data_IF_632326750100
#
_entry.id   IF_632326750100
#
_cell.length_a   1.000
_cell.length_b   1.000
_cell.length_c   1.000
_cell.angle_alpha   90.00
_cell.angle_beta   90.00
_cell.angle_gamma   90.00
#
_symmetry.space_group_name_H-M   'P 1'
#
loop_
_entity.id
_entity.type
_entity.pdbx_description
1 polymer ?
#
# COMPACT_ATOMS: atom_id res chain seq x y z
N UNK A 1 -5.62 -2.81 -14.12
CA UNK A 1 -4.91 -3.16 -13.54
C UNK A 1 -4.09 -4.35 -15.07
N UNK A 2 -4.50 -4.81 -15.62
CA UNK A 2 -4.05 -5.07 -16.95
C UNK A 2 -3.30 -4.13 -17.61
N UNK A 3 -4.12 -3.08 -17.98
CA UNK A 3 -3.15 -1.77 -18.18
C UNK A 3 -1.88 -1.73 -17.84
N UNK A 4 -1.43 -1.53 -16.61
CA UNK A 4 -0.82 -1.14 -15.56
C UNK A 4 0.48 -2.70 -15.72
N UNK A 5 -0.06 -3.41 -16.18
CA UNK A 5 1.17 -4.48 -16.21
C UNK A 5 1.21 -5.20 -14.74
N UNK A 6 0.38 -5.07 -14.03
CA UNK A 6 -0.01 -5.83 -12.42
C UNK A 6 -0.45 -7.36 -12.25
N UNK A 7 -1.29 -7.16 -13.40
CA UNK A 7 -2.15 -8.50 -13.66
C UNK A 7 -1.82 -8.84 -14.79
N UNK A 8 -1.53 -10.61 -15.29
CA UNK A 8 -1.32 -10.77 -16.43
C UNK A 8 -2.33 -12.05 -16.77
N UNK A 9 -3.32 -12.26 -17.90
CA UNK A 9 -4.05 -13.51 -18.05
C UNK A 9 -3.41 -14.75 -17.69
N UNK A 10 -3.76 -15.89 -16.93
CA UNK A 10 -2.86 -17.26 -16.95
C UNK A 10 -3.55 -17.95 -17.36
N UNK A 11 -2.88 -19.63 -17.78
CA UNK A 11 -3.67 -20.24 -17.42
C UNK A 11 -4.35 -20.98 -16.96
N UNK A 12 -5.06 -22.22 -16.63
CA UNK A 12 -5.39 -22.76 -15.41
C UNK A 12 -4.07 -22.85 -13.76
N UNK A 13 -4.68 -22.17 -12.99
CA UNK A 13 -3.44 -22.34 -11.75
C UNK A 13 -3.62 -23.59 -11.11
N UNK A 14 -3.03 -24.24 -10.05
CA UNK A 14 -3.26 -25.17 -9.19
C UNK A 14 -4.33 -25.07 -7.97
N UNK A 15 -4.02 -23.40 -7.52
CA UNK A 15 -4.74 -23.29 -6.67
C UNK A 15 -5.07 -20.89 -7.33
N UNK A 16 -6.43 -20.99 -6.97
CA UNK A 16 -6.83 -19.42 -7.19
C UNK A 16 -7.72 -19.02 -5.72
N UNK A 17 -7.94 -17.48 -5.95
CA UNK A 17 -8.57 -16.91 -4.81
C UNK A 17 -9.93 -16.24 -5.42
N UNK A 18 -10.68 -16.22 -4.70
CA UNK A 18 -12.24 -15.52 -5.50
C UNK A 18 -11.63 -13.64 -5.02
N UNK A 19 -12.36 -13.84 -6.27
CA UNK A 19 -12.65 -11.65 -6.10
C UNK A 19 -14.06 -11.34 -5.97
N UNK A 20 -14.09 -10.46 -5.03
CA UNK A 20 -15.49 -9.52 -4.76
C UNK A 20 -15.63 -8.48 -4.98
N UNK A 21 -16.59 -8.05 -4.87
CA UNK A 21 -16.65 -6.18 -4.87
C UNK A 21 -17.13 -5.71 -4.05
N UNK A 22 -16.64 -4.96 -3.15
CA UNK A 22 -16.64 -3.89 -2.51
C UNK A 22 -17.57 -2.65 -2.36
N UNK A 23 -18.56 -2.37 -2.10
CA UNK A 23 -18.73 -0.86 -1.90
C UNK A 23 -17.90 0.38 -1.75
N UNK A 24 -17.34 1.64 -2.83
CA UNK A 24 -16.95 2.90 -2.31
C UNK A 24 -18.04 3.84 -1.48
N UNK A 25 -17.22 4.77 -0.59
CA UNK A 25 -17.97 5.97 -0.06
C UNK A 25 -18.47 7.15 -1.44
N UNK A 26 -17.58 6.67 -2.15
CA UNK A 26 -17.92 7.50 -3.91
C UNK A 26 -19.39 6.89 -4.49
N UNK A 27 -19.52 5.73 -4.34
CA UNK A 27 -20.75 4.91 -5.06
C UNK A 27 -20.14 4.42 -6.26
N UNK A 28 -18.69 4.08 -6.29
CA UNK A 28 -17.90 3.04 -6.88
C UNK A 28 -18.11 1.86 -6.42
N UNK A 29 -17.06 0.63 -6.69
CA UNK A 29 -16.73 -0.73 -6.31
C UNK A 29 -15.77 -0.84 -6.28
N UNK A 30 -14.63 -1.46 -5.51
CA UNK A 30 -13.63 -1.63 -5.13
C UNK A 30 -13.33 -3.63 -5.25
N UNK A 31 -12.54 -4.06 -6.27
CA UNK A 31 -12.25 -5.26 -6.68
C UNK A 31 -11.44 -5.92 -5.43
N UNK A 32 -11.66 -6.66 -4.73
CA UNK A 32 -10.69 -7.29 -3.53
C UNK A 32 -10.70 -9.05 -3.52
N UNK A 33 -9.58 -9.02 -3.63
CA UNK A 33 -9.01 -10.72 -3.80
C UNK A 33 -9.17 -11.02 -2.50
N UNK A 34 -9.95 -12.51 -1.68
CA UNK A 34 -9.58 -13.14 -0.75
C UNK A 34 -8.43 -14.07 -0.53
N UNK A 35 -7.72 -12.88 -0.16
CA UNK A 35 -6.05 -14.23 0.40
C UNK A 35 -6.24 -14.81 1.91
N UNK A 36 -7.49 -14.57 2.10
CA UNK A 36 -7.62 -15.10 3.87
C UNK A 36 -6.66 -16.81 3.90
N UNK A 37 -7.25 -17.40 2.88
CA UNK A 37 -6.61 -18.99 2.89
C UNK A 37 -5.04 -19.13 2.35
N UNK A 38 -4.74 -18.12 1.46
CA UNK A 38 -3.22 -18.07 1.19
C UNK A 38 -2.44 -17.84 2.26
N UNK A 39 -3.03 -16.77 2.96
CA UNK A 39 -2.41 -15.56 4.18
C UNK A 39 -2.00 -16.86 5.48
N UNK A 40 -2.78 -18.10 5.14
CA UNK A 40 -2.63 -18.93 6.94
C UNK A 40 -1.68 -20.14 6.26
N UNK A 41 -0.85 -20.12 4.92
CA UNK A 41 0.20 -20.62 4.72
C UNK A 41 1.38 -19.63 4.69
N UNK A 42 1.55 -18.58 4.58
CA UNK A 42 2.47 -17.19 4.76
C UNK A 42 2.83 -17.17 6.10
N UNK A 43 4.11 -17.53 6.35
CA UNK A 43 4.85 -16.86 7.47
C UNK A 43 5.09 -15.58 7.64
N UNK A 44 4.50 -14.73 7.35
CA UNK A 44 5.13 -13.23 8.13
C UNK A 44 5.85 -13.14 8.82
N UNK A 45 7.07 -12.23 8.68
CA UNK A 45 8.09 -12.28 10.11
C UNK A 45 7.13 -11.08 10.60
N UNK A 46 7.76 -11.06 12.52
CA UNK A 46 7.43 -10.00 13.00
C UNK A 46 8.00 -8.61 12.88
N UNK A 47 7.45 -7.60 12.83
CA UNK A 47 8.04 -6.42 12.55
C UNK A 47 6.93 -5.09 13.53
N UNK A 48 8.07 -4.33 13.77
CA UNK A 48 7.35 -3.01 14.72
C UNK A 48 7.12 -2.10 13.51
N UNK A 49 5.91 -1.77 13.52
CA UNK A 49 5.51 -0.34 12.63
C UNK A 49 5.67 0.94 13.85
N UNK A 50 6.89 1.71 13.65
CA UNK A 50 7.24 2.94 14.58
C UNK A 50 5.70 3.87 14.55
N UNK A 51 5.13 4.08 13.40
CA UNK A 51 4.54 5.17 12.92
C UNK A 51 3.48 5.82 14.02
N UNK A 52 2.83 5.21 14.35
CA UNK A 52 1.61 5.97 15.17
C UNK A 52 2.08 6.81 16.45
N UNK A 53 2.85 6.24 17.23
CA UNK A 53 3.45 6.57 18.32
C UNK A 53 4.00 8.01 18.53
N UNK A 54 5.30 7.47 17.08
CA UNK A 54 6.51 8.59 16.91
C UNK A 54 5.67 9.38 16.45
N UNK A 55 4.51 9.58 15.15
CA UNK A 55 3.74 10.41 15.17
C UNK A 55 2.92 11.79 15.89
N UNK A 56 2.97 11.06 17.47
CA UNK A 56 2.30 12.16 18.09
C UNK A 56 3.37 12.86 18.95
N UNK A 57 4.61 12.15 19.10
CA UNK A 57 5.89 12.71 19.16
C UNK A 57 6.44 13.71 18.71
N UNK A 58 6.48 13.75 17.16
CA UNK A 58 6.83 14.91 16.21
C UNK A 58 5.80 16.26 15.58
N UNK A 59 4.79 15.83 16.34
CA UNK A 59 3.80 16.62 16.01
C UNK A 59 3.96 18.04 16.83
N UNK A 60 4.15 19.31 16.57
CA UNK A 60 3.56 20.40 17.23
C UNK A 60 2.54 21.15 17.09
N UNK A 61 2.43 22.36 17.96
CA UNK A 61 0.91 22.82 17.81
C UNK A 61 1.03 23.31 16.47
N UNK A 62 0.13 23.50 15.58
CA UNK A 62 0.14 24.79 14.19
C UNK A 62 0.99 23.61 12.79
N UNK A 63 0.80 22.76 13.68
CA UNK A 63 1.41 21.72 12.08
C UNK A 63 0.57 21.74 11.34
N UNK A 64 0.84 21.42 9.68
CA UNK A 64 0.36 21.21 8.57
C UNK A 64 0.84 19.61 8.43
N UNK A 65 -0.30 18.81 8.32
CA UNK A 65 0.33 17.32 7.24
C UNK A 65 0.03 17.24 6.40
N UNK A 66 0.56 16.67 5.29
CA UNK A 66 0.31 16.17 4.10
C UNK A 66 0.19 14.32 3.85
N UNK A 67 -0.81 14.03 4.18
CA UNK A 67 -1.19 12.69 3.75
C UNK A 67 -0.97 11.99 2.20
N UNK A 68 -0.14 11.54 2.28
CA UNK A 68 0.17 11.05 0.64
C UNK A 68 -0.31 9.38 0.62
N UNK A 69 -0.92 8.75 -0.07
CA UNK A 69 -1.42 7.90 0.13
C UNK A 69 -0.96 7.18 -1.03
N UNK A 70 -0.48 5.59 -0.81
CA UNK A 70 0.13 4.84 -1.41
C UNK A 70 -0.18 3.73 -1.93
N UNK A 71 -1.96 3.51 -1.89
CA UNK A 71 -1.88 2.34 -2.55
C UNK A 71 -2.23 1.76 -3.76
N UNK A 72 -1.69 2.29 -5.17
CA UNK A 72 -0.93 2.26 -5.96
C UNK A 72 0.76 1.85 -5.81
N UNK A 73 1.58 2.26 -5.19
CA UNK A 73 2.76 1.84 -5.03
C UNK A 73 2.69 0.03 -4.40
N UNK A 74 2.03 -0.34 -3.66
CA UNK A 74 2.18 -1.93 -3.66
C UNK A 74 1.99 -2.76 -4.91
N UNK A 75 1.91 -2.04 -6.18
CA UNK A 75 1.67 -2.49 -7.40
C UNK A 75 3.09 -2.09 -8.40
N UNK A 76 3.28 -1.75 -7.81
CA UNK A 76 5.12 -1.44 -8.28
C UNK A 76 6.51 -2.48 -7.54
N UNK A 77 6.04 -2.93 -6.39
CA UNK A 77 6.75 -4.22 -6.24
C UNK A 77 6.70 -5.42 -7.15
N UNK A 78 7.40 -5.41 -7.68
CA UNK A 78 7.32 -6.72 -8.48
C UNK A 78 7.31 -8.07 -7.30
N UNK A 79 6.69 -9.17 -7.94
CA UNK A 79 6.98 -10.39 -7.14
C UNK A 79 7.61 -11.62 -7.93
N UNK A 80 8.48 -11.99 -7.71
CA UNK A 80 9.01 -13.34 -7.94
C UNK A 80 8.39 -14.18 -9.04
N UNK A 81 8.61 -14.07 -10.09
CA UNK A 81 7.92 -15.14 -11.01
C UNK A 81 7.52 -16.41 -10.62
N UNK A 82 8.07 -17.23 -9.52
CA UNK A 82 7.91 -18.56 -8.99
C UNK A 82 6.78 -18.29 -7.83
N UNK A 83 6.53 -17.72 -7.72
CA UNK A 83 5.21 -17.21 -6.37
C UNK A 83 4.00 -16.74 -7.17
N UNK A 84 3.55 -16.31 -8.77
CA UNK A 84 2.82 -15.66 -8.81
C UNK A 84 2.53 -16.36 -8.98
N UNK A 85 2.36 -18.11 -9.58
CA UNK A 85 0.98 -19.26 -9.28
C UNK A 85 0.52 -19.39 -8.25
N UNK A 86 1.18 -18.74 -7.03
CA UNK A 86 -0.11 -18.66 -5.78
C UNK A 86 -0.73 -17.35 -5.68
N UNK A 87 -0.92 -16.62 -6.22
CA UNK A 87 -1.33 -15.30 -6.68
C UNK A 87 -2.42 -15.23 -7.74
N UNK A 88 -3.22 -16.14 -7.84
CA UNK A 88 -4.34 -16.42 -9.02
C UNK A 88 -5.42 -16.06 -8.46
N UNK A 89 -6.19 -15.66 -9.57
CA UNK A 89 -7.70 -15.39 -8.80
C UNK A 89 -8.49 -15.49 -10.09
N UNK A 90 -9.56 -15.69 -10.34
CA UNK A 90 -11.00 -15.94 -11.23
C UNK A 90 -11.67 -15.03 -11.40
N UNK A 91 -11.98 -14.27 -12.65
CA UNK A 91 -12.85 -13.57 -13.05
C UNK A 91 -13.57 -13.54 -14.23
N UNK A 92 -14.45 -13.88 -14.36
CA UNK A 92 -15.36 -13.92 -15.76
C UNK A 92 -14.90 -15.57 -16.35
N UNK A 93 -14.82 -16.59 -15.89
CA UNK A 93 -14.61 -17.29 -16.52
C UNK A 93 -12.86 -17.91 -16.58
N UNK A 94 -12.61 -16.67 -16.64
CA UNK A 94 -10.45 -16.82 -16.82
C UNK A 94 -9.67 -16.35 -15.51
N UNK A 95 -8.55 -16.68 -15.78
CA UNK A 95 -7.67 -17.13 -14.54
C UNK A 95 -6.44 -15.74 -14.83
N UNK A 96 -6.47 -15.03 -13.94
CA UNK A 96 -5.44 -13.84 -14.13
C UNK A 96 -3.98 -14.09 -12.73
N UNK A 97 -3.55 -13.86 -13.09
CA UNK A 97 -1.96 -13.96 -11.74
C UNK A 97 -1.26 -12.71 -11.70
N UNK A 98 -1.22 -12.45 -10.23
CA UNK A 98 -0.44 -11.11 -10.20
C UNK A 98 1.30 -11.35 -10.63
N UNK A 99 1.64 -10.15 -10.75
CA UNK A 99 3.12 -9.67 -11.38
C UNK A 99 3.71 -9.62 -10.00
N UNK A 100 3.10 -8.37 -9.16
CA UNK A 100 3.61 -7.38 -8.54
C UNK A 100 2.73 -7.96 -7.07
N UNK A 101 2.86 -7.14 -5.74
CA UNK A 101 2.59 -7.51 -4.84
C UNK A 101 0.82 -7.12 -4.70
N UNK A 102 -0.11 -7.55 -4.34
CA UNK A 102 -1.34 -7.54 -4.18
C UNK A 102 -1.73 -6.75 -2.67
N UNK A 103 -2.73 -6.05 -2.72
CA UNK A 103 -3.25 -5.74 -1.33
C UNK A 103 -3.80 -7.10 -1.18
N UNK A 104 -3.83 -7.17 0.39
CA UNK A 104 -4.45 -8.11 1.24
C UNK A 104 -3.61 -9.54 1.32
N UNK A 105 -2.56 -9.56 1.02
CA UNK A 105 -1.16 -10.30 0.66
C UNK A 105 -0.71 -9.96 2.42
N UNK A 106 -0.43 -11.10 3.66
CA UNK A 106 0.24 -10.78 4.84
C UNK A 106 1.29 -10.59 4.84
N UNK A 107 1.91 -10.54 3.57
CA UNK A 107 3.86 -10.08 3.71
C UNK A 107 3.27 -8.56 3.26
N UNK A 108 2.43 -7.88 2.57
CA UNK A 108 2.57 -6.91 2.17
C UNK A 108 2.98 -5.45 3.13
N UNK A 109 2.73 -5.91 4.73
CA UNK A 109 3.14 -4.31 4.87
C UNK A 109 4.07 -4.72 5.89
N UNK A 110 4.98 -5.61 5.96
CA UNK A 110 6.04 -6.09 5.86
C UNK A 110 7.12 -5.66 4.90
N UNK A 111 6.99 -6.24 3.67
CA UNK A 111 7.69 -5.69 2.18
C UNK A 111 7.67 -4.20 2.01
N UNK A 112 6.64 -3.65 2.56
CA UNK A 112 6.44 -2.14 1.88
C UNK A 112 7.29 -1.41 3.38
N UNK A 113 7.05 -1.63 4.47
CA UNK A 113 8.05 -1.09 5.30
C UNK A 113 9.42 -1.07 5.01
N UNK A 114 9.91 -2.75 4.51
CA UNK A 114 11.29 -2.67 4.58
C UNK A 114 11.69 -1.75 3.21
N UNK A 115 10.57 -2.00 2.42
CA UNK A 115 11.00 -0.99 0.92
C UNK A 115 11.12 0.54 1.35
N UNK A 116 10.12 1.09 1.72
CA UNK A 116 10.14 2.32 2.36
C UNK A 116 11.11 2.99 3.20
N UNK A 117 11.94 2.46 4.08
CA UNK A 117 12.71 2.70 5.28
C UNK A 117 13.53 3.36 4.56
N UNK A 118 14.53 3.22 3.51
CA UNK A 118 15.77 3.40 3.35
C UNK A 118 15.16 5.24 2.67
N UNK A 119 14.13 5.09 1.41
CA UNK A 119 13.72 6.51 1.19
C UNK A 119 13.12 7.25 2.06
N UNK A 120 12.71 7.03 3.34
CA UNK A 120 12.34 7.54 4.14
C UNK A 120 13.48 8.28 4.95
N UNK A 121 14.71 7.97 5.19
CA UNK A 121 15.41 7.95 5.48
C UNK A 121 16.61 9.12 4.74
N UNK A 122 16.51 9.04 3.57
CA UNK A 122 17.18 9.78 2.61
C UNK A 122 16.10 11.11 2.71
N UNK A 123 15.09 11.09 2.50
CA UNK A 123 13.48 12.42 2.78
C UNK A 123 13.90 13.06 4.02
N UNK A 124 14.26 12.62 4.84
CA UNK A 124 14.68 13.00 6.03
C UNK A 124 15.80 13.88 6.49
N UNK A 125 17.29 13.20 5.70
CA UNK A 125 18.23 13.69 5.58
C UNK A 125 18.50 14.91 4.71
N UNK A 126 17.02 15.01 3.89
CA UNK A 126 17.11 16.41 3.29
C UNK A 126 16.28 17.25 3.89
N UNK A 127 16.08 17.35 5.52
CA UNK A 127 15.32 18.00 6.23
C UNK A 127 13.85 17.93 6.40
N UNK A 128 13.24 17.19 5.56
CA UNK A 128 11.74 16.81 5.33
C UNK A 128 11.55 15.81 6.38
N UNK A 129 10.96 16.33 7.56
CA UNK A 129 9.77 15.73 8.23
C UNK A 129 8.83 14.28 7.93
N UNK A 130 8.86 13.49 8.21
CA UNK A 130 8.06 12.32 7.88
C UNK A 130 7.73 11.23 8.63
N UNK A 131 6.37 10.85 8.87
CA UNK A 131 5.99 9.44 9.08
C UNK A 131 5.32 8.34 8.10
N UNK A 132 6.00 7.05 8.16
CA UNK A 132 5.73 6.13 7.22
C UNK A 132 4.57 5.58 8.63
N UNK A 133 3.66 4.61 7.16
CA UNK A 133 2.25 4.58 8.47
C UNK A 133 1.81 3.33 7.26
N UNK A 134 2.33 1.44 7.20
CA UNK A 134 2.02 1.25 6.38
C UNK A 134 1.61 1.79 4.68
N UNK A 135 0.57 2.20 4.39
CA UNK A 135 0.02 2.64 3.41
C UNK A 135 0.19 3.98 2.95
N UNK A 136 -0.01 4.74 3.85
CA UNK A 136 0.08 6.57 4.42
C UNK A 136 1.61 6.74 5.09
N UNK A 137 2.42 7.58 3.98
CA UNK A 137 3.03 8.79 4.23
C UNK A 137 2.23 10.00 5.02
N UNK A 138 2.76 10.16 5.79
CA UNK A 138 2.63 11.67 6.99
C UNK A 138 3.32 12.57 6.66
N UNK A 139 3.56 13.43 5.73
CA UNK A 139 4.46 14.74 5.61
C UNK A 139 4.16 15.54 6.30
N UNK A 140 5.21 16.24 7.61
CA UNK A 140 4.82 17.27 7.60
C UNK A 140 5.18 19.06 6.86
N UNK A 141 4.24 19.95 6.90
CA UNK A 141 4.65 21.24 6.08
C UNK A 141 3.98 22.03 7.10
N UNK A 142 5.58 23.54 7.28
CA UNK A 142 5.76 24.47 8.11
C UNK A 142 4.45 26.17 7.25
N UNK A 143 4.08 25.75 6.26
CA UNK A 143 2.99 26.53 6.06
C UNK A 143 1.95 25.41 4.82
N UNK A 144 0.81 26.12 5.33
CA UNK A 144 -0.42 25.90 4.58
C UNK A 144 -0.20 25.63 3.03
N UNK A 145 0.87 25.94 2.57
CA UNK A 145 1.20 25.85 0.88
C UNK A 145 0.50 24.71 0.43
N UNK A 146 -0.54 24.58 -0.08
CA UNK A 146 -0.60 23.11 -0.89
C UNK A 146 0.24 22.72 -1.37
N UNK A 147 0.87 21.26 -0.94
CA UNK A 147 2.08 20.69 -1.78
C UNK A 147 1.55 20.50 -3.40
N UNK A 148 2.35 21.26 -4.40
CA UNK A 148 1.76 20.68 -5.82
C UNK A 148 2.06 19.15 -5.84
N UNK A 149 1.97 18.33 -5.16
CA UNK A 149 1.96 17.29 -5.32
C UNK A 149 0.46 16.54 -5.75
N UNK A 150 0.67 16.39 -7.96
CA UNK A 150 -0.51 15.93 -8.28
C UNK A 150 -1.43 14.36 -8.08
N UNK A 151 -1.16 13.72 -6.88
CA UNK A 151 -1.10 12.82 -6.12
C UNK A 151 -2.22 13.15 -5.14
N UNK A 152 -3.57 12.85 -4.72
CA UNK A 152 -3.72 12.95 -3.37
C UNK A 152 -3.44 13.03 -2.04
N UNK A 153 -2.81 14.14 -1.98
CA UNK A 153 -2.19 15.17 -1.11
C UNK A 153 -3.58 15.92 -0.50
N UNK A 154 -4.08 15.64 1.08
CA UNK A 154 -4.82 15.91 2.01
C UNK A 154 -4.38 16.13 2.99
N UNK A 155 -4.18 17.82 2.99
CA UNK A 155 -3.84 19.21 4.71
C UNK A 155 -4.66 18.62 5.62
N UNK A 156 -4.33 18.50 6.90
CA UNK A 156 -5.05 18.86 7.89
C UNK A 156 -4.09 19.50 8.85
N UNK A 157 -4.90 20.27 9.31
CA UNK A 157 -4.45 20.98 10.72
C UNK A 157 -4.60 20.08 11.90
N UNK A 158 -3.11 20.05 12.45
CA UNK A 158 -3.04 19.51 13.62
C UNK A 158 -3.48 20.39 15.05
N UNK A 159 -4.66 20.13 15.33
CA UNK A 159 -5.10 20.95 16.48
C UNK A 159 -5.06 20.19 18.14
N UNK A 160 -3.76 21.09 18.94
CA UNK A 160 -3.87 20.09 20.28
C UNK A 160 -4.71 20.50 21.30
#
# INVERSE_FOLDING_TARGET
MISKGAVTESQTPPVFSTLFLVPRKDGGQRPVINFKKLNSFISAPHFIIKGIYTLKSLLQKEDWLVKIDLKDAYLSIPISKEHRKYLCFEFRDRFYQFNCHPFGLALAPWVFTKTLKPIASLVQELGIRLVLYIDDILLKAETKKKPEIKHQAWCISYIA
#
